data_IF_192979029709
#
_entry.id   IF_192979029709
#
_cell.length_a   1.000
_cell.length_b   1.000
_cell.length_c   1.000
_cell.angle_alpha   90.00
_cell.angle_beta   90.00
_cell.angle_gamma   90.00
#
_symmetry.space_group_name_H-M   'P 1'
#
loop_
_entity.id
_entity.type
_entity.pdbx_description
1 polymer ?
#
# COMPACT_ATOMS: atom_id res chain seq x y z
N UNK A 1 -13.83 -5.09 -79.42
CA UNK A 1 -13.79 -6.57 -78.72
C UNK A 1 -13.54 -6.28 -77.38
N UNK A 2 -14.64 -6.59 -76.63
CA UNK A 2 -14.35 -7.01 -75.33
C UNK A 2 -13.28 -8.30 -75.25
N UNK A 3 -13.07 -7.93 -74.05
CA UNK A 3 -12.28 -8.84 -72.95
C UNK A 3 -12.45 -8.66 -71.65
N UNK A 4 -13.64 -9.62 -70.81
CA UNK A 4 -13.64 -9.62 -69.30
C UNK A 4 -12.87 -10.34 -68.61
N UNK A 5 -12.47 -10.19 -67.41
CA UNK A 5 -12.27 -11.14 -66.47
C UNK A 5 -12.03 -9.92 -65.29
N UNK A 6 -12.05 -10.57 -63.88
CA UNK A 6 -12.94 -11.96 -63.37
C UNK A 6 -12.29 -10.90 -61.86
N UNK A 7 -13.40 -11.09 -61.20
CA UNK A 7 -13.28 -10.24 -59.93
C UNK A 7 -13.33 -12.31 -59.19
N UNK A 8 -12.13 -12.41 -58.53
CA UNK A 8 -12.20 -13.39 -57.95
C UNK A 8 -12.25 -12.94 -56.03
N UNK A 9 -13.95 -13.63 -55.76
CA UNK A 9 -13.94 -13.59 -54.18
C UNK A 9 -12.59 -14.75 -53.55
N UNK A 10 -12.28 -13.62 -52.59
CA UNK A 10 -11.64 -14.49 -51.70
C UNK A 10 -12.37 -15.16 -50.52
N UNK A 11 -12.93 -16.13 -50.59
CA UNK A 11 -13.47 -16.66 -49.61
C UNK A 11 -12.85 -16.42 -48.15
N UNK A 12 -12.91 -15.67 -47.26
CA UNK A 12 -12.36 -15.85 -45.86
C UNK A 12 -13.48 -16.68 -44.92
N UNK A 13 -12.70 -17.71 -45.40
CA UNK A 13 -12.86 -18.80 -44.10
C UNK A 13 -12.49 -18.28 -42.79
N UNK A 14 -13.63 -17.55 -42.23
CA UNK A 14 -13.41 -17.41 -40.35
C UNK A 14 -13.23 -18.31 -40.08
N UNK A 15 -12.15 -18.17 -39.51
CA UNK A 15 -10.71 -18.69 -38.71
C UNK A 15 -11.64 -18.68 -37.05
N UNK A 16 -12.84 -19.78 -36.72
CA UNK A 16 -13.10 -19.71 -35.27
C UNK A 16 -11.68 -19.41 -34.01
N UNK A 17 -11.86 -18.53 -33.74
CA UNK A 17 -10.90 -18.32 -32.43
C UNK A 17 -10.78 -19.80 -31.77
N UNK A 18 -9.95 -20.65 -31.26
CA UNK A 18 -9.80 -21.97 -30.65
C UNK A 18 -10.33 -21.18 -29.14
N UNK A 19 -11.43 -21.73 -28.40
CA UNK A 19 -11.66 -21.58 -26.90
C UNK A 19 -10.62 -22.39 -26.16
N UNK A 20 -9.16 -21.95 -26.43
CA UNK A 20 -8.46 -22.54 -25.16
C UNK A 20 -9.10 -21.58 -23.83
N UNK A 21 -9.49 -22.31 -22.63
CA UNK A 21 -9.07 -21.70 -21.24
C UNK A 21 -8.03 -21.16 -21.25
N UNK A 22 -7.46 -19.86 -21.72
CA UNK A 22 -6.07 -19.68 -21.63
C UNK A 22 -6.17 -19.21 -19.55
N UNK A 23 -5.53 -20.16 -19.25
CA UNK A 23 -5.25 -19.82 -17.60
C UNK A 23 -4.64 -19.09 -17.61
N UNK A 24 -5.24 -18.00 -17.51
CA UNK A 24 -4.13 -16.69 -17.07
C UNK A 24 -3.45 -16.73 -15.64
N UNK A 25 -2.27 -17.55 -15.85
CA UNK A 25 -1.80 -18.07 -14.24
C UNK A 25 -1.38 -16.57 -14.53
N UNK A 26 -1.58 -16.23 -12.95
CA UNK A 26 -1.54 -14.79 -12.32
C UNK A 26 0.16 -14.98 -12.07
N UNK A 27 1.46 -15.03 -12.68
CA UNK A 27 2.37 -15.07 -12.25
C UNK A 27 2.96 -14.54 -10.84
N UNK A 28 2.08 -13.75 -10.83
CA UNK A 28 2.50 -12.77 -9.34
C UNK A 28 2.09 -13.91 -8.04
N UNK A 29 0.71 -14.20 -8.31
CA UNK A 29 0.11 -15.39 -7.51
C UNK A 29 1.62 -16.82 -7.33
N UNK A 30 2.01 -17.05 -8.85
CA UNK A 30 2.83 -18.18 -8.96
C UNK A 30 4.00 -17.80 -7.83
N UNK A 31 4.66 -16.81 -7.79
CA UNK A 31 5.81 -16.32 -7.58
C UNK A 31 5.92 -16.28 -6.14
N UNK A 32 4.70 -15.80 -5.19
CA UNK A 32 4.32 -15.99 -3.88
C UNK A 32 4.27 -17.28 -3.65
N UNK A 33 3.71 -18.09 -4.50
CA UNK A 33 3.23 -19.34 -3.85
C UNK A 33 4.72 -19.84 -3.64
N UNK A 34 5.72 -19.81 -3.98
CA UNK A 34 7.23 -20.20 -4.03
C UNK A 34 7.88 -19.32 -2.60
N UNK A 35 7.19 -18.57 -1.87
CA UNK A 35 7.44 -17.79 -0.70
C UNK A 35 7.62 -16.11 -0.72
N UNK A 36 6.38 -15.34 -0.22
CA UNK A 36 7.02 -13.82 -0.11
C UNK A 36 8.30 -13.30 0.79
N UNK A 37 8.60 -12.90 0.76
CA UNK A 37 9.79 -12.19 1.22
C UNK A 37 9.83 -11.10 2.43
N UNK A 38 8.45 -11.24 3.05
CA UNK A 38 8.07 -10.05 4.33
C UNK A 38 8.92 -10.78 5.18
N UNK A 39 9.24 -9.85 6.04
CA UNK A 39 9.69 -10.59 7.27
C UNK A 39 8.79 -9.49 8.68
N UNK A 40 8.24 -10.25 9.40
CA UNK A 40 7.80 -9.45 10.61
C UNK A 40 8.17 -8.84 11.59
N UNK A 41 9.68 -9.21 12.02
CA UNK A 41 10.61 -8.47 12.27
C UNK A 41 11.00 -7.02 11.67
N UNK A 42 10.53 -7.12 10.25
CA UNK A 42 10.43 -5.48 9.66
C UNK A 42 9.62 -4.54 10.34
N UNK A 43 8.31 -4.91 10.81
CA UNK A 43 7.15 -4.01 11.64
C UNK A 43 7.10 -3.77 12.80
N UNK A 44 6.49 -2.54 12.68
CA UNK A 44 6.22 -2.09 14.04
C UNK A 44 4.85 -2.03 14.48
N UNK A 45 4.18 -2.06 15.71
CA UNK A 45 2.84 -1.35 16.42
C UNK A 45 2.93 -0.40 15.68
N UNK A 46 1.19 -0.64 15.09
CA UNK A 46 0.64 0.23 14.26
C UNK A 46 1.35 1.11 13.26
N UNK A 47 2.21 0.45 12.62
CA UNK A 47 2.44 0.70 11.16
C UNK A 47 1.33 0.83 10.05
N UNK A 48 1.38 1.16 9.34
CA UNK A 48 0.09 1.57 8.42
C UNK A 48 0.09 0.50 7.22
N UNK A 49 -0.98 0.08 6.83
CA UNK A 49 -0.93 -0.95 5.69
C UNK A 49 -0.28 -0.31 4.49
N UNK A 50 -0.44 0.82 3.78
CA UNK A 50 0.52 1.58 3.16
C UNK A 50 2.21 1.25 3.30
N UNK A 51 2.97 1.65 4.26
CA UNK A 51 3.96 1.32 4.50
C UNK A 51 4.17 -0.45 4.56
N UNK A 52 3.18 -1.07 4.99
CA UNK A 52 3.91 -2.95 4.96
C UNK A 52 3.65 -3.18 3.38
N UNK A 53 3.00 -2.48 2.56
CA UNK A 53 2.66 -2.79 1.64
C UNK A 53 3.69 -2.47 0.37
N UNK A 54 4.71 -1.13 0.80
CA UNK A 54 5.50 -0.84 0.14
C UNK A 54 7.12 -2.00 0.53
N UNK A 55 6.91 -2.10 1.85
CA UNK A 55 7.85 -3.03 2.49
C UNK A 55 7.75 -4.26 1.49
N UNK A 56 6.58 -5.02 1.34
CA UNK A 56 6.19 -5.98 0.61
C UNK A 56 6.10 -5.82 -0.53
N UNK A 57 5.66 -4.88 -1.24
CA UNK A 57 6.51 -4.71 -3.23
C UNK A 57 8.05 -4.47 -3.17
N UNK A 58 8.90 -4.11 -2.17
CA UNK A 58 10.22 -3.67 -2.13
C UNK A 58 11.03 -5.43 -2.00
N UNK A 59 10.47 -6.40 -1.33
CA UNK A 59 10.45 -7.15 -1.11
C UNK A 59 10.89 -8.24 -2.13
N UNK A 60 9.83 -8.14 -2.41
CA UNK A 60 9.14 -9.03 -3.85
C UNK A 60 9.45 -9.21 -5.11
N UNK A 61 9.79 -7.45 -5.45
CA UNK A 61 10.04 -6.70 -6.36
C UNK A 61 8.88 -7.10 -7.94
N UNK A 62 7.60 -6.16 -6.72
CA UNK A 62 6.20 -6.59 -7.31
C UNK A 62 6.27 -4.67 -7.92
N UNK A 63 5.64 -4.87 -9.17
CA UNK A 63 5.08 -3.76 -9.90
C UNK A 63 3.83 -3.45 -8.78
N UNK A 64 3.41 -2.25 -8.97
CA UNK A 64 2.35 -1.99 -8.02
C UNK A 64 1.26 -2.15 -8.20
N UNK A 65 0.86 -2.33 -10.20
CA UNK A 65 -0.34 -2.71 -10.41
C UNK A 65 -0.65 -4.23 -10.02
N UNK A 66 0.42 -4.92 -10.51
CA UNK A 66 0.46 -6.47 -9.56
C UNK A 66 -0.30 -6.21 -8.18
N UNK A 67 0.68 -5.34 -7.49
CA UNK A 67 0.26 -6.10 -6.20
C UNK A 67 -0.86 -5.47 -5.70
N UNK A 68 -1.67 -4.48 -6.36
CA UNK A 68 -3.16 -3.78 -6.30
C UNK A 68 -3.87 -4.74 -6.85
N UNK A 69 -3.92 -5.57 -7.89
CA UNK A 69 -4.55 -6.20 -8.06
C UNK A 69 -5.02 -7.88 -7.29
N UNK A 70 -3.61 -8.41 -6.82
CA UNK A 70 -3.56 -9.46 -5.86
C UNK A 70 -4.07 -8.98 -4.86
N UNK A 71 -4.33 -7.84 -3.93
CA UNK A 71 -5.16 -7.49 -2.74
C UNK A 71 -6.42 -7.40 -3.15
N UNK A 72 -7.05 -6.50 -4.19
CA UNK A 72 -8.11 -6.07 -4.64
C UNK A 72 -8.64 -6.31 -5.69
N UNK A 73 -8.68 -7.66 -6.13
CA UNK A 73 -9.31 -7.86 -7.85
C UNK A 73 -9.81 -7.30 -8.58
N UNK A 74 -10.60 -6.30 -8.24
CA UNK A 74 -11.84 -5.63 -8.64
C UNK A 74 -12.28 -4.47 -8.82
N UNK A 75 -10.54 -3.81 -8.23
CA UNK A 75 -10.43 -2.29 -8.45
C UNK A 75 -9.27 -1.89 -9.17
N UNK A 76 -9.52 -1.08 -10.20
CA UNK A 76 -8.49 -0.43 -11.31
C UNK A 76 -7.42 0.16 -10.50
N UNK A 77 -6.28 -0.40 -10.94
CA UNK A 77 -5.09 -0.19 -9.81
C UNK A 77 -4.80 1.06 -9.59
N UNK A 78 -5.10 2.33 -10.70
CA UNK A 78 -4.47 3.54 -10.14
C UNK A 78 -5.54 4.18 -9.88
N UNK A 79 -7.16 3.79 -9.93
CA UNK A 79 -7.99 4.40 -8.72
C UNK A 79 -7.87 4.00 -7.58
N UNK A 80 -7.35 2.83 -7.23
CA UNK A 80 -7.14 2.48 -6.06
C UNK A 80 -8.14 2.02 -5.05
N UNK A 81 -7.71 1.84 -3.90
CA UNK A 81 -9.07 1.73 -2.63
C UNK A 81 -8.49 1.89 -1.24
N UNK A 82 -9.19 2.88 -0.71
CA UNK A 82 -8.86 3.07 0.52
C UNK A 82 -8.83 2.51 1.50
N UNK A 83 -7.58 2.19 1.83
CA UNK A 83 -6.92 2.07 3.44
C UNK A 83 -7.85 1.45 4.42
N UNK A 84 -8.78 1.34 4.51
CA UNK A 84 -9.86 1.07 5.48
C UNK A 84 -10.40 -0.32 5.48
N UNK A 85 -10.84 -1.09 6.62
CA UNK A 85 -11.13 -2.31 6.82
C UNK A 85 -12.64 -2.73 6.35
N UNK A 86 -13.31 -2.34 5.85
CA UNK A 86 -14.43 -2.77 5.02
C UNK A 86 -14.07 -2.53 3.64
N UNK A 87 -13.02 -1.84 3.35
CA UNK A 87 -12.96 -1.69 1.66
C UNK A 87 -11.73 -2.61 1.09
N UNK A 88 -11.31 -3.54 2.26
CA UNK A 88 -9.80 -4.49 2.13
C UNK A 88 -10.31 -5.84 2.57
N UNK A 89 -10.59 -6.81 1.88
CA UNK A 89 -11.01 -7.95 2.38
C UNK A 89 -9.48 -9.02 2.90
N UNK A 90 -9.81 -8.78 4.68
CA UNK A 90 -8.84 -8.78 5.36
C UNK A 90 -8.01 -10.53 5.69
N UNK A 91 -8.88 -11.16 5.07
CA UNK A 91 -9.06 -13.00 4.90
C UNK A 91 -7.59 -13.11 3.82
N UNK A 92 -7.92 -12.17 2.81
CA UNK A 92 -7.13 -12.25 1.66
C UNK A 92 -5.49 -11.54 1.66
N UNK A 93 -6.24 -10.42 2.35
CA UNK A 93 -4.54 -9.90 2.82
C UNK A 93 -3.84 -10.50 3.87
N UNK A 94 -4.44 -11.53 4.99
CA UNK A 94 -3.40 -12.23 5.90
C UNK A 94 -2.43 -13.22 4.77
N UNK A 95 -2.94 -14.05 3.79
CA UNK A 95 -2.63 -14.59 3.37
C UNK A 95 -1.99 -14.45 1.99
N UNK A 96 -2.08 -13.25 1.58
CA UNK A 96 -0.63 -12.62 0.43
C UNK A 96 0.30 -12.36 1.28
N UNK A 97 0.16 -11.65 2.57
CA UNK A 97 1.47 -10.35 3.10
C UNK A 97 2.10 -12.26 4.40
N UNK A 98 1.37 -13.02 4.89
CA UNK A 98 1.71 -13.78 5.48
C UNK A 98 1.77 -13.23 6.85
N UNK A 99 0.70 -12.22 7.65
CA UNK A 99 0.93 -11.77 8.71
C UNK A 99 -0.55 -12.28 9.13
N UNK A 100 -0.15 -12.17 10.65
CA UNK A 100 -1.62 -12.40 11.37
C UNK A 100 -2.43 -11.71 11.54
N UNK A 101 -3.55 -11.69 11.51
CA UNK A 101 -5.03 -11.16 11.26
C UNK A 101 -4.90 -9.79 11.73
N UNK A 102 -4.68 -9.90 13.18
CA UNK A 102 -3.96 -8.66 14.65
C UNK A 102 -3.11 -7.48 13.60
N UNK A 103 -2.68 -7.97 13.67
CA UNK A 103 -0.90 -7.02 12.96
C UNK A 103 -1.77 -6.30 11.65
N UNK A 104 -2.63 -6.96 10.44
CA UNK A 104 -3.37 -6.18 9.72
C UNK A 104 -4.74 -5.55 9.98
N UNK A 105 -5.43 -5.75 10.85
CA UNK A 105 -6.53 -5.20 11.44
C UNK A 105 -5.73 -3.72 11.97
N UNK A 106 -5.20 -3.52 12.51
CA UNK A 106 -4.44 -2.51 13.18
C UNK A 106 -3.68 -1.39 12.16
N UNK A 107 -2.95 -2.15 11.20
CA UNK A 107 -2.27 -1.29 9.74
C UNK A 107 -3.47 -0.62 9.20
N UNK A 108 -4.69 -1.10 9.07
CA UNK A 108 -5.88 -0.23 8.26
C UNK A 108 -6.48 0.37 9.25
N UNK A 109 -7.20 1.83 8.42
CA UNK A 109 -7.92 2.54 9.23
C UNK A 109 -9.30 1.96 9.55
N UNK A 110 -10.18 1.82 10.94
CA UNK A 110 -11.18 1.52 11.40
C UNK A 110 -12.18 2.70 10.98
N UNK A 111 -13.08 1.82 10.77
CA UNK A 111 -14.35 2.76 10.91
C UNK A 111 -14.91 3.03 12.42
N UNK A 112 -14.34 2.13 13.13
CA UNK A 112 -14.68 2.04 14.46
C UNK A 112 -13.38 2.78 15.90
N UNK A 113 -12.54 3.42 14.41
CA UNK A 113 -11.54 4.93 15.31
C UNK A 113 -12.94 5.97 15.06
N UNK A 114 -13.14 6.41 16.37
CA UNK A 114 -14.37 7.47 16.68
C UNK A 114 -13.46 8.91 15.63
N UNK A 115 -13.44 9.07 14.56
CA UNK A 115 -12.87 9.95 14.00
C UNK A 115 -13.09 10.39 12.22
N UNK A 116 -12.42 11.39 12.05
CA UNK A 116 -12.50 11.36 10.43
C UNK A 116 -10.99 11.15 10.13
N UNK A 117 -10.58 11.21 8.93
CA UNK A 117 -9.44 10.66 8.62
C UNK A 117 -8.83 11.65 7.52
N UNK A 118 -7.49 11.78 7.10
CA UNK A 118 -7.36 12.67 6.22
C UNK A 118 -7.47 12.28 5.09
N UNK A 119 -7.73 12.33 3.63
CA UNK A 119 -7.66 11.87 2.58
C UNK A 119 -5.97 11.79 1.96
N UNK A 120 -5.11 12.62 1.89
CA UNK A 120 -4.00 13.25 2.10
C UNK A 120 -3.00 12.51 3.29
N UNK A 121 -2.08 11.87 2.00
CA UNK A 121 -1.01 11.11 3.40
C UNK A 121 -0.05 11.99 3.98
N UNK A 122 -0.27 11.43 5.54
CA UNK A 122 0.18 12.54 6.36
C UNK A 122 1.25 12.03 6.99
N UNK A 123 2.56 12.31 6.72
CA UNK A 123 4.26 11.75 7.69
C UNK A 123 4.73 12.58 7.99
N UNK A 124 5.51 12.13 9.21
CA UNK A 124 6.64 12.98 9.53
C UNK A 124 8.11 12.14 8.78
N UNK A 125 8.93 13.23 8.42
CA UNK A 125 9.97 13.08 7.65
C UNK A 125 10.89 11.93 8.66
N UNK A 126 11.62 12.21 8.99
CA UNK A 126 12.42 11.39 10.55
C UNK A 126 11.52 9.81 10.05
N UNK A 127 10.39 9.84 10.48
CA UNK A 127 9.77 8.49 10.50
C UNK A 127 10.09 7.90 8.97
N UNK A 128 9.70 8.63 8.30
CA UNK A 128 9.97 8.14 6.91
C UNK A 128 11.47 7.74 6.64
N UNK A 129 12.32 8.61 7.06
CA UNK A 129 13.77 8.14 6.51
C UNK A 129 14.29 6.38 7.07
N UNK A 130 13.18 6.30 8.00
CA UNK A 130 13.79 5.01 8.64
C UNK A 130 12.81 3.85 7.77
N UNK A 131 11.97 4.18 7.01
CA UNK A 131 11.25 3.62 6.33
C UNK A 131 9.85 3.13 7.05
N UNK A 132 9.08 4.00 7.61
CA UNK A 132 8.50 3.35 8.75
C UNK A 132 7.04 4.93 9.02
N UNK A 133 5.62 4.46 8.44
CA UNK A 133 4.42 5.13 8.47
C UNK A 133 3.25 4.92 9.64
N UNK A 134 3.23 5.38 10.66
CA UNK A 134 1.85 4.66 11.64
C UNK A 134 0.65 4.98 11.08
N UNK A 135 -0.21 4.09 11.08
CA UNK A 135 -1.88 4.67 10.64
C UNK A 135 -2.72 5.68 11.59
N UNK A 136 -1.97 5.76 12.87
CA UNK A 136 -2.53 6.99 13.35
C UNK A 136 -2.09 8.06 13.16
N UNK A 137 -0.82 8.34 12.62
CA UNK A 137 -0.88 10.01 11.57
C UNK A 137 -1.82 10.38 10.29
N UNK A 138 -2.75 9.19 10.09
CA UNK A 138 -3.91 9.89 9.20
C UNK A 138 -4.98 10.23 9.88
N UNK A 139 -5.16 10.46 11.48
CA UNK A 139 -6.32 10.63 12.15
C UNK A 139 -6.15 11.97 12.25
N UNK A 140 -7.70 12.82 12.14
CA UNK A 140 -7.55 14.41 12.53
C UNK A 140 -6.63 14.87 13.47
N UNK A 141 -7.33 14.38 14.83
CA UNK A 141 -6.81 14.70 15.64
C UNK A 141 -4.83 14.64 16.35
N UNK A 142 -4.59 13.34 15.53
CA UNK A 142 -3.38 13.61 15.14
C UNK A 142 -2.44 14.36 14.66
N UNK A 143 -1.99 15.75 15.06
CA UNK A 143 -1.39 17.08 14.89
C UNK A 143 0.34 16.37 15.00
N UNK A 144 1.04 15.82 15.86
CA UNK A 144 2.08 15.73 15.59
C UNK A 144 2.65 13.81 16.01
N UNK A 145 3.80 14.04 15.27
CA UNK A 145 4.55 12.70 15.59
C UNK A 145 4.99 12.48 17.54
N UNK A 146 4.65 11.48 18.15
CA UNK A 146 4.94 11.03 18.93
C UNK A 146 6.46 10.73 19.26
N UNK A 147 7.36 10.63 18.15
CA UNK A 147 8.53 10.33 18.48
C UNK A 147 9.50 11.48 18.77
N UNK A 148 8.90 12.14 17.46
CA UNK A 148 9.97 13.53 17.22
C UNK A 148 9.15 14.50 17.35
N UNK A 149 7.96 14.93 18.11
CA UNK A 149 7.50 15.77 18.11
C UNK A 149 7.10 17.19 17.18
N UNK A 150 7.15 16.82 15.77
CA UNK A 150 7.41 17.67 14.82
C UNK A 150 5.71 17.49 13.91
N UNK A 151 5.33 18.57 13.90
CA UNK A 151 4.00 18.37 13.03
C UNK A 151 4.10 17.22 12.00
N UNK A 152 2.65 16.99 11.67
CA UNK A 152 2.61 15.88 9.82
C UNK A 152 2.57 16.79 9.15
N UNK A 153 3.53 16.85 8.02
CA UNK A 153 3.62 16.70 6.91
C UNK A 153 2.21 16.41 5.76
N UNK A 154 1.37 16.94 5.26
CA UNK A 154 0.54 16.75 4.42
C UNK A 154 0.87 16.89 2.81
N UNK A 155 1.71 17.86 2.41
CA UNK A 155 2.57 18.24 1.16
C UNK A 155 4.22 17.54 0.93
N UNK A 156 4.38 17.43 -0.88
CA UNK A 156 5.58 17.10 -0.71
C UNK A 156 6.31 18.81 -0.50
N UNK A 157 7.75 18.70 0.24
CA UNK A 157 8.17 19.63 0.39
C UNK A 157 9.39 20.48 -0.80
N UNK A 158 8.98 19.03 -2.44
CA UNK A 158 9.63 19.83 -3.43
C UNK A 158 9.04 19.84 -4.44
N UNK A 159 7.98 19.70 -4.58
CA UNK A 159 6.73 19.74 -5.67
C UNK A 159 5.33 20.75 -5.22
N UNK A 160 5.28 20.45 -3.89
CA UNK A 160 3.95 21.47 -2.74
C UNK A 160 2.66 19.93 -2.95
N UNK A 161 2.55 19.26 -3.64
CA UNK A 161 1.30 18.45 -4.04
C UNK A 161 1.03 17.30 -2.69
N UNK A 162 -0.04 16.65 -3.04
CA UNK A 162 -0.61 15.84 -1.93
C UNK A 162 -0.58 14.20 -2.59
N UNK A 163 -0.08 13.47 -1.65
CA UNK A 163 0.05 12.23 -2.06
C UNK A 163 -1.31 11.61 -1.32
N UNK A 164 -2.25 10.86 -2.05
CA UNK A 164 -3.54 10.69 -1.77
C UNK A 164 -3.17 9.13 -0.80
N UNK A 165 -4.04 9.64 0.29
CA UNK A 165 -3.76 7.76 1.24
C UNK A 165 -4.66 7.44 0.75
N UNK A 166 -4.33 6.04 -0.50
CA UNK A 166 -5.04 5.17 -0.90
C UNK A 166 -4.16 3.90 -1.56
N UNK A 167 -4.67 2.79 -1.49
CA UNK A 167 -4.21 2.09 -1.91
C UNK A 167 -3.92 1.89 -3.63
N UNK A 168 -2.92 1.79 -4.09
CA UNK A 168 -2.98 2.15 -5.61
C UNK A 168 -1.87 2.33 -6.26
N UNK A 169 -1.31 1.88 -7.59
CA UNK A 169 -0.21 1.50 -8.23
C UNK A 169 0.92 2.58 -8.18
N UNK A 170 0.17 4.10 -8.44
CA UNK A 170 1.09 5.09 -8.15
C UNK A 170 1.64 5.70 -6.91
N UNK A 171 1.28 5.30 -5.70
CA UNK A 171 1.42 4.88 -4.58
C UNK A 171 2.59 3.98 -4.01
N UNK A 172 2.23 3.00 -4.51
CA UNK A 172 2.62 1.92 -4.28
C UNK A 172 4.21 1.64 -4.97
N UNK A 173 4.35 2.31 -6.30
CA UNK A 173 5.48 2.57 -7.40
C UNK A 173 6.09 3.97 -6.34
N UNK A 174 6.02 4.61 -5.61
CA UNK A 174 6.46 5.46 -4.42
C UNK A 174 6.78 5.16 -3.42
N UNK A 175 7.12 4.47 -2.85
CA UNK A 175 7.74 3.77 -1.54
C UNK A 175 8.38 5.58 -0.55
N UNK A 176 8.04 5.45 0.21
CA UNK A 176 8.09 7.27 0.80
C UNK A 176 8.74 8.10 0.02
N UNK A 177 7.65 8.44 -1.11
CA UNK A 177 8.08 8.95 -1.82
C UNK A 177 6.76 9.59 -2.63
N UNK A 178 6.78 11.32 -2.99
CA UNK A 178 5.50 11.57 -3.38
C UNK A 178 4.87 11.00 -4.96
N UNK A 179 4.06 10.64 -4.74
CA UNK A 179 3.36 10.09 -6.04
C UNK A 179 3.35 11.17 -7.72
N UNK A 180 3.37 12.01 -7.45
CA UNK A 180 3.85 12.49 -8.69
C UNK A 180 5.09 12.95 -9.00
N UNK A 181 6.39 13.99 -8.31
CA UNK A 181 7.07 14.06 -8.10
C UNK A 181 8.05 13.31 -8.07
N UNK A 182 7.81 11.98 -7.77
CA UNK A 182 8.86 10.92 -6.84
C UNK A 182 9.88 11.65 -6.09
N UNK A 183 9.90 12.03 -5.28
CA UNK A 183 11.11 13.00 -4.21
C UNK A 183 10.45 12.09 -3.10
N UNK A 184 11.48 12.24 -2.25
CA UNK A 184 11.58 12.09 -0.77
C UNK A 184 11.19 12.78 0.27
N UNK A 185 9.55 11.87 0.99
CA UNK A 185 9.41 12.45 2.31
C UNK A 185 10.55 12.63 3.56
N UNK A 186 11.13 11.90 3.45
CA UNK A 186 12.64 12.41 4.51
C UNK A 186 13.52 12.89 3.61
N UNK A 187 14.43 12.92 5.15
CA UNK A 187 16.01 13.27 4.72
C UNK A 187 16.43 12.22 4.46
N UNK A 188 17.60 11.75 4.39
CA UNK A 188 19.00 11.15 3.75
C UNK A 188 18.80 9.77 3.54
N UNK A 189 19.05 8.80 3.58
CA UNK A 189 19.07 7.08 3.53
C UNK A 189 17.75 6.68 4.14
N UNK A 190 17.09 6.04 2.97
CA UNK A 190 16.06 5.36 3.23
C UNK A 190 16.03 3.65 3.26
N UNK A 191 15.76 3.65 4.43
CA UNK A 191 15.28 1.59 4.92
C UNK A 191 14.75 1.66 4.44
N UNK A 192 14.40 1.26 2.93
CA UNK A 192 12.66 0.60 2.42
C UNK A 192 12.48 -0.61 3.04
N UNK A 193 13.27 -1.56 3.58
CA UNK A 193 12.77 -3.05 4.38
C UNK A 193 12.69 -2.75 5.48
N UNK A 194 13.13 -2.29 6.48
CA UNK A 194 13.50 -2.46 7.79
C UNK A 194 13.59 -1.35 8.74
N UNK A 195 12.60 -1.27 9.39
CA UNK A 195 12.18 -0.18 10.43
C UNK A 195 13.06 -0.63 11.70
N UNK A 196 13.01 -1.96 12.28
CA UNK A 196 13.55 -1.88 13.67
C UNK A 196 15.07 -1.69 13.75
N UNK A 197 15.94 -2.15 12.95
CA UNK A 197 17.06 -1.61 12.85
C UNK A 197 17.55 -0.39 12.45
N UNK A 198 17.02 0.32 11.66
CA UNK A 198 17.14 1.73 11.29
C UNK A 198 16.33 2.79 12.45
N UNK A 199 15.64 2.77 12.74
CA UNK A 199 14.75 3.61 13.76
C UNK A 199 15.92 3.24 14.96
N UNK A 200 16.25 4.44 15.75
CA UNK A 200 17.21 4.43 17.54
C UNK A 200 15.57 4.29 18.14
N UNK A 201 15.84 3.31 19.43
CA UNK A 201 14.98 2.35 20.29
C UNK A 201 13.87 3.56 20.54
N UNK A 202 14.35 4.71 21.36
CA UNK A 202 13.62 5.61 22.07
C UNK A 202 12.21 5.90 21.23
N UNK A 203 13.27 6.08 20.06
CA UNK A 203 11.85 6.43 18.75
C UNK A 203 10.46 5.47 18.60
N UNK A 204 11.40 4.00 18.78
CA UNK A 204 10.42 2.76 18.29
C UNK A 204 9.60 3.11 19.80
N UNK A 205 9.99 3.27 20.89
CA UNK A 205 9.12 2.75 22.35
C UNK A 205 8.14 4.14 22.46
N UNK A 206 8.82 5.36 21.90
CA UNK A 206 7.36 6.33 21.76
C UNK A 206 6.41 6.18 21.08
N UNK A 207 6.50 5.51 19.92
CA UNK A 207 5.49 4.83 18.90
C UNK A 207 4.72 3.83 19.25
N UNK A 208 5.51 3.25 19.75
CA UNK A 208 4.39 1.55 20.43
C UNK A 208 4.13 2.22 21.84
N UNK A 209 4.46 2.92 22.88
CA UNK A 209 3.85 3.52 23.64
C UNK A 209 1.98 4.27 23.29
N UNK A 210 2.51 5.32 22.29
CA UNK A 210 1.52 5.86 21.72
C UNK A 210 0.16 4.96 21.19
N UNK A 211 0.84 4.29 20.34
CA UNK A 211 -0.09 3.52 20.13
C UNK A 211 -1.03 2.68 21.08
N UNK A 212 -0.26 1.82 22.09
CA UNK A 212 -1.14 1.27 22.90
C UNK A 212 -1.70 2.61 23.53
N UNK A 213 -1.48 3.34 24.15
CA UNK A 213 -2.51 4.58 25.01
C UNK A 213 -3.48 4.95 23.69
N UNK A 214 -3.45 4.82 22.77
CA UNK A 214 -4.84 4.99 21.48
C UNK A 214 -5.71 3.90 22.02
N UNK A 215 -4.85 2.62 21.03
CA UNK A 215 -6.03 1.61 21.26
C UNK A 215 -6.27 1.11 22.24
N UNK A 216 -6.23 1.73 23.63
CA UNK A 216 -6.55 1.11 24.99
C UNK A 216 -7.69 2.17 24.98
N UNK A 217 -7.46 3.58 25.28
CA UNK A 217 -8.53 4.30 24.73
C UNK A 217 -10.14 4.25 24.21
N UNK A 218 -9.46 3.53 23.51
CA UNK A 218 -10.58 2.96 22.22
C UNK A 218 -11.63 1.88 23.04
N UNK A 219 -10.77 0.68 23.60
CA UNK A 219 -11.60 -0.08 24.02
C UNK A 219 -12.67 -0.02 25.10
N UNK A 220 -12.42 1.37 25.89
CA UNK A 220 -12.78 1.98 27.29
C UNK A 220 -14.48 2.58 26.68
N UNK A 221 -14.77 3.64 25.92
CA UNK A 221 -15.31 4.52 24.85
C UNK A 221 -16.22 3.79 24.25
N UNK A 222 -15.91 2.45 24.08
CA UNK A 222 -17.22 1.62 23.07
C UNK A 222 -18.33 0.80 24.36
N UNK A 223 -18.58 0.65 25.46
CA UNK A 223 -19.25 -0.22 26.14
C UNK A 223 -20.42 0.78 26.40
#
# INVERSE_FOLDING_TARGET
>A
MRRAACWQRCDLVALTRPRFPILAFDEGELSLSRGSALNPKWLMPGESIISILWKFACANVLPGDALVHLISPWVDPYDGVAPVRDNIELTRLCRILRLPEDVLRVSLLDAAFPGRFHAAFRYCRLCAAHGYHSVLFQLEDEERCPAHHQSLDTRCLHCGDETPFIVSASVIEAPFRCSGCRSHFSYGRLSLRSTIPAMRRQDRMALSRHWLLRSGNDMNDGS
#
